data_IF_548876387902
#
_entry.id   IF_548876387902
#
_cell.length_a   1.000
_cell.length_b   1.000
_cell.length_c   1.000
_cell.angle_alpha   90.00
_cell.angle_beta   90.00
_cell.angle_gamma   90.00
#
_symmetry.space_group_name_H-M   'P 1'
#
loop_
_entity.id
_entity.type
_entity.pdbx_description
1 polymer ?
#
# COMPACT_ATOMS: atom_id res chain seq x y z
N UNK A 1 10.39 -9.09 8.39
CA UNK A 1 10.48 -10.02 7.39
C UNK A 1 10.01 -11.31 7.70
N UNK A 2 9.98 -12.30 8.83
CA UNK A 2 9.59 -13.42 9.34
C UNK A 2 7.55 -13.06 9.08
N UNK A 3 7.57 -12.42 10.18
CA UNK A 3 6.42 -12.16 10.30
C UNK A 3 5.81 -12.10 8.79
N UNK A 4 5.73 -11.46 7.58
CA UNK A 4 5.35 -11.55 5.94
C UNK A 4 5.44 -12.68 5.57
N UNK A 5 6.66 -13.70 5.57
CA UNK A 5 6.92 -15.22 5.27
C UNK A 5 5.90 -15.83 5.69
N UNK A 6 5.30 -15.68 6.94
CA UNK A 6 4.77 -16.86 7.86
C UNK A 6 3.80 -16.39 7.56
N UNK A 7 3.03 -14.92 6.91
CA UNK A 7 1.67 -15.12 6.27
C UNK A 7 0.70 -14.31 7.75
N UNK A 8 1.86 -13.78 8.73
CA UNK A 8 0.72 -13.10 9.83
C UNK A 8 1.07 -11.74 9.44
N UNK A 9 1.61 -11.32 8.62
CA UNK A 9 1.41 -9.56 8.33
C UNK A 9 1.68 -9.21 7.15
N UNK A 10 -0.08 -9.06 6.64
CA UNK A 10 -0.38 -8.67 5.35
C UNK A 10 -0.53 -7.09 4.71
N UNK A 11 0.06 -6.60 3.80
CA UNK A 11 -0.27 -5.13 3.60
C UNK A 11 -1.69 -4.67 3.84
N UNK A 12 -2.73 -5.49 3.95
CA UNK A 12 -3.58 -4.81 4.59
C UNK A 12 -3.90 -4.17 6.13
N UNK A 13 -3.19 -5.21 7.06
CA UNK A 13 -2.54 -5.49 8.19
C UNK A 13 -1.46 -4.39 8.18
N UNK A 14 -0.67 -4.06 7.43
CA UNK A 14 -0.35 -2.24 7.52
C UNK A 14 -0.88 -1.22 7.60
N UNK A 15 -1.97 -1.05 6.13
CA UNK A 15 -2.34 -0.19 6.24
C UNK A 15 -3.67 0.01 7.30
N UNK A 16 -3.75 -1.13 7.91
CA UNK A 16 -4.93 -0.94 9.56
C UNK A 16 -4.03 -0.49 10.63
N UNK A 17 -2.89 -0.46 10.38
CA UNK A 17 -1.88 0.19 11.02
C UNK A 17 -1.67 1.47 11.04
N UNK A 18 -1.43 2.11 9.81
CA UNK A 18 -1.71 3.61 9.31
C UNK A 18 -2.46 4.48 9.79
N UNK A 19 -4.08 3.55 10.04
CA UNK A 19 -5.04 4.44 10.54
C UNK A 19 -4.59 4.73 12.30
N UNK A 20 -3.92 4.28 12.74
CA UNK A 20 -3.52 4.68 14.01
C UNK A 20 -2.42 5.10 14.20
N UNK A 21 -1.10 4.66 14.36
CA UNK A 21 0.16 5.30 14.57
C UNK A 21 1.18 5.43 12.84
N UNK A 22 1.05 4.53 12.46
CA UNK A 22 1.97 4.70 11.49
C UNK A 22 2.08 5.49 10.17
N UNK A 23 2.97 5.90 9.37
CA UNK A 23 2.79 7.05 8.57
C UNK A 23 2.54 6.76 7.18
N UNK A 24 2.24 5.46 6.92
CA UNK A 24 1.72 5.05 5.33
C UNK A 24 2.99 3.74 5.19
N UNK A 25 2.59 2.97 3.74
CA UNK A 25 3.53 2.13 3.26
C UNK A 25 4.38 2.58 2.89
N UNK A 26 5.90 2.14 2.97
CA UNK A 26 7.11 2.85 2.98
C UNK A 26 7.86 1.33 3.04
N UNK A 27 8.95 1.38 1.44
CA UNK A 27 9.45 0.32 1.35
C UNK A 27 9.01 -1.48 1.13
N UNK A 28 7.79 -0.47 0.88
CA UNK A 28 6.80 -2.49 0.24
C UNK A 28 7.47 -2.70 -1.07
N UNK A 29 7.81 -3.96 -1.32
CA UNK A 29 8.08 -4.70 -2.46
C UNK A 29 6.91 -5.68 -2.97
N UNK A 30 6.22 -5.01 -4.49
CA UNK A 30 5.39 -5.78 -4.63
C UNK A 30 5.56 -7.03 -6.21
N UNK A 31 4.84 -7.64 -6.72
CA UNK A 31 5.18 -8.24 -7.54
C UNK A 31 5.27 -7.57 -9.52
N UNK A 32 6.17 -7.82 -9.71
CA UNK A 32 6.81 -6.56 -10.46
C UNK A 32 5.85 -6.67 -12.23
N UNK A 33 4.58 -7.38 -12.01
CA UNK A 33 3.51 -7.56 -12.83
C UNK A 33 2.34 -6.86 -12.53
N UNK A 34 2.38 -6.18 -11.14
CA UNK A 34 1.18 -5.43 -10.10
C UNK A 34 0.62 -4.29 -11.53
N UNK A 35 -0.69 -4.62 -12.00
CA UNK A 35 -1.26 -3.47 -12.62
C UNK A 35 -1.46 -2.11 -12.15
N UNK A 36 -0.83 -1.12 -12.77
CA UNK A 36 -0.93 0.07 -12.70
C UNK A 36 -2.50 1.11 -11.60
N UNK A 37 -3.28 0.18 -12.03
CA UNK A 37 -5.05 0.70 -11.36
C UNK A 37 -4.74 0.00 -9.86
N UNK A 38 -4.16 -1.36 -9.65
CA UNK A 38 -4.20 -1.85 -8.42
C UNK A 38 -3.61 -0.93 -7.55
N UNK A 39 -1.89 -0.96 -8.31
CA UNK A 39 -0.77 0.03 -7.73
C UNK A 39 -2.31 1.49 -7.35
N UNK A 40 -2.64 2.43 -7.92
CA UNK A 40 -3.50 3.23 -7.60
C UNK A 40 -4.57 3.17 -6.77
N UNK A 41 -5.11 1.75 -6.66
CA UNK A 41 -6.04 1.30 -5.52
C UNK A 41 -5.35 1.80 -4.01
N UNK A 42 -4.15 1.17 -4.38
CA UNK A 42 -3.12 0.91 -2.59
C UNK A 42 -3.05 2.54 -2.46
N UNK A 43 -2.29 3.59 -3.10
CA UNK A 43 -2.00 4.49 -3.04
C UNK A 43 -3.62 5.49 -2.93
N UNK A 44 -4.87 4.97 -3.45
CA UNK A 44 -6.08 5.64 -2.92
C UNK A 44 -6.72 5.31 -0.99
N UNK A 45 -5.99 4.05 -1.46
CA UNK A 45 -6.82 3.71 0.56
C UNK A 45 -5.83 4.44 1.56
N UNK A 46 -4.60 4.24 1.35
CA UNK A 46 -3.76 5.40 1.76
C UNK A 46 -3.88 7.57 2.02
N UNK A 47 -4.22 7.70 1.05
CA UNK A 47 -4.74 9.00 0.99
C UNK A 47 -6.66 8.80 2.01
N UNK A 48 -7.27 8.03 1.80
CA UNK A 48 -8.27 8.02 2.36
C UNK A 48 -8.07 8.01 4.01
N UNK A 49 -7.29 7.02 4.11
CA UNK A 49 -6.97 6.53 5.66
C UNK A 49 -6.19 8.71 6.45
N UNK A 50 -5.20 9.04 5.26
CA UNK A 50 -4.90 10.54 5.68
C UNK A 50 -5.32 11.36 5.71
N UNK A 51 -6.60 11.43 4.94
CA UNK A 51 -7.70 12.90 5.10
C UNK A 51 -8.92 12.37 5.67
N UNK A 52 -8.72 11.40 6.40
CA UNK A 52 -10.28 11.14 7.04
C UNK A 52 -9.83 11.46 8.62
N UNK A 53 -8.42 11.10 8.69
CA UNK A 53 -7.57 11.16 9.86
C UNK A 53 -6.92 12.18 10.26
N UNK A 54 -6.82 13.34 9.63
CA UNK A 54 -6.06 14.76 9.20
C UNK A 54 -4.38 14.06 9.69
N UNK A 55 -4.12 13.13 9.02
CA UNK A 55 -3.31 12.61 9.06
C UNK A 55 -2.16 12.85 8.19
N UNK A 56 -0.86 12.65 7.85
CA UNK A 56 0.26 12.63 7.00
C UNK A 56 0.41 11.10 6.99
N UNK A 57 0.22 10.97 5.61
CA UNK A 57 0.39 9.27 4.41
C UNK A 57 1.37 9.48 3.44
N UNK A 58 2.06 8.60 3.89
CA UNK A 58 2.77 8.05 2.65
C UNK A 58 2.66 6.79 1.73
N UNK A 59 2.94 6.43 0.61
CA UNK A 59 3.08 5.06 -0.15
C UNK A 59 4.50 4.85 -0.96
N UNK A 60 5.59 4.83 -0.80
CA UNK A 60 6.57 3.98 -1.24
C UNK A 60 6.72 1.97 -1.86
N UNK A 61 5.97 1.75 -2.27
CA UNK A 61 6.09 0.46 -3.30
C UNK A 61 6.72 0.86 -4.27
N UNK A 62 7.44 -1.04 -4.45
CA UNK A 62 8.22 -1.05 -5.33
C UNK A 62 8.25 -2.62 -6.22
N UNK A 63 7.42 -2.33 -7.66
CA UNK A 63 7.44 -3.29 -8.37
C UNK A 63 8.37 -3.78 -8.68
N UNK A 64 8.67 -5.34 -8.68
CA UNK A 64 10.20 -5.77 -8.61
C UNK A 64 10.17 -6.94 -9.81
N UNK A 65 10.42 -5.79 -11.15
CA UNK A 65 10.30 -6.66 -12.47
C UNK A 65 10.58 -7.92 -12.44
N UNK A 66 9.93 -8.40 -13.46
CA UNK A 66 10.99 -10.28 -13.54
C UNK A 66 9.98 -11.03 -11.95
N UNK A 67 9.76 -10.65 -10.70
CA UNK A 67 9.69 -11.31 -9.46
C UNK A 67 8.38 -11.30 -9.18
N UNK A 68 7.65 -12.27 -8.37
CA UNK A 68 6.39 -12.89 -8.27
C UNK A 68 6.96 -13.01 -6.38
N UNK A 69 5.31 -12.83 -6.05
CA UNK A 69 5.33 -13.31 -4.36
C UNK A 69 6.07 -14.39 -4.15
N UNK A 70 6.26 -14.62 -2.84
CA UNK A 70 7.43 -15.33 -1.86
C UNK A 70 8.64 -15.32 -2.22
N UNK A 71 9.04 -14.51 -3.40
CA UNK A 71 10.63 -13.94 -3.42
C UNK A 71 11.11 -12.50 -3.01
N UNK A 72 12.26 -12.47 -3.11
CA UNK A 72 12.95 -11.49 -2.23
C UNK A 72 13.34 -10.42 -3.24
N UNK A 73 13.66 -9.47 -2.82
CA UNK A 73 14.15 -8.17 -3.61
C UNK A 73 16.11 -8.03 -2.57
N UNK A 74 16.97 -7.53 -3.26
CA UNK A 74 17.79 -6.98 -2.70
C UNK A 74 18.27 -5.82 -3.40
N UNK A 75 18.33 -4.56 -2.21
CA UNK A 75 18.52 -3.38 -2.94
C UNK A 75 19.90 -3.11 -2.67
N UNK A 76 20.96 -4.17 -1.56
CA UNK A 76 21.55 -3.32 -0.89
C UNK A 76 22.21 -2.67 -0.26
N UNK A 77 23.96 -2.36 0.41
CA UNK A 77 24.20 -2.04 1.37
C UNK A 77 23.12 -1.22 2.38
N UNK A 78 22.92 -0.21 2.83
CA UNK A 78 22.08 0.40 3.91
C UNK A 78 20.64 0.14 3.44
N UNK A 79 20.02 -0.65 2.46
CA UNK A 79 18.21 -0.21 2.45
C UNK A 79 17.78 -2.02 2.20
N UNK A 80 19.21 -2.62 2.42
CA UNK A 80 18.62 -3.88 2.69
C UNK A 80 17.92 -5.09 1.66
N UNK A 81 17.10 -5.56 2.36
CA UNK A 81 16.25 -6.77 1.55
C UNK A 81 15.00 -6.79 1.61
N UNK A 82 14.16 -7.34 1.09
CA UNK A 82 12.76 -6.98 1.34
C UNK A 82 11.88 -8.17 0.35
N UNK A 83 10.96 -8.96 1.10
CA UNK A 83 10.33 -10.09 0.53
C UNK A 83 9.13 -9.41 -0.14
N UNK A 84 8.90 -9.83 -1.59
CA UNK A 84 7.94 -9.48 -2.62
C UNK A 84 6.29 -10.03 -1.48
N UNK A 85 5.58 -9.07 -1.29
CA UNK A 85 4.14 -8.98 -0.28
C UNK A 85 2.67 -9.44 -1.45
N UNK A 86 2.27 -10.34 -1.04
CA UNK A 86 0.95 -10.62 -2.14
C UNK A 86 -0.06 -9.71 -1.55
N UNK A 87 -0.69 -9.04 -3.30
CA UNK A 87 -1.25 -8.24 -3.26
C UNK A 87 -2.92 -8.61 -3.57
N UNK A 88 -4.01 -8.11 -3.32
CA UNK A 88 -5.13 -8.31 -4.03
C UNK A 88 -5.49 -7.94 -5.27
N UNK A 89 -5.49 -8.66 -5.84
CA UNK A 89 -5.62 -8.55 -7.25
C UNK A 89 -6.83 -8.09 -8.13
N UNK A 90 -7.87 -8.15 -7.31
CA UNK A 90 -8.65 -7.67 -7.74
C UNK A 90 -9.00 -5.92 -8.57
N UNK A 91 -9.48 -6.24 -9.68
CA UNK A 91 -9.30 -4.89 -10.15
C UNK A 91 -10.12 -3.47 -10.01
N UNK A 92 -9.08 -2.51 -9.28
CA UNK A 92 -10.08 -1.48 -9.33
C UNK A 92 -10.76 -0.41 -10.41
N UNK A 93 -10.13 -0.78 -11.64
CA UNK A 93 -9.69 0.33 -12.52
C UNK A 93 -11.18 1.09 -12.49
N UNK A 94 -12.32 0.48 -12.65
CA UNK A 94 -13.61 1.29 -12.83
C UNK A 94 -13.47 2.33 -11.80
N UNK A 95 -13.16 2.29 -10.49
CA UNK A 95 -12.87 3.40 -9.34
C UNK A 95 -11.88 4.72 -9.73
N UNK A 96 -10.59 4.12 -10.43
CA UNK A 96 -9.71 4.81 -10.33
C UNK A 96 -9.83 5.75 -12.09
N UNK A 97 -10.45 4.87 -12.89
CA UNK A 97 -10.57 5.48 -14.23
C UNK A 97 -11.60 6.49 -14.13
N UNK A 98 -12.52 6.81 -12.74
CA UNK A 98 -13.58 7.57 -12.75
C UNK A 98 -13.00 9.35 -12.53
N UNK A 99 -11.35 9.25 -11.98
CA UNK A 99 -10.55 10.38 -11.98
C UNK A 99 -11.88 11.76 -11.41
N UNK A 100 -11.18 12.53 -11.63
CA UNK A 100 -11.90 14.11 -10.62
C UNK A 100 -10.97 14.07 -9.57
N UNK A 101 -11.78 15.12 -8.84
CA UNK A 101 -11.49 15.21 -7.20
C UNK A 101 -12.67 14.51 -6.48
N UNK A 102 -12.04 13.87 -5.46
CA UNK A 102 -12.77 13.10 -4.06
C UNK A 102 -12.89 14.30 -3.33
N UNK A 103 -14.54 15.19 -2.89
CA UNK A 103 -14.52 16.20 -2.20
C UNK A 103 -14.22 16.53 -0.75
N UNK A 104 -13.72 17.42 -0.12
CA UNK A 104 -13.32 17.19 1.60
C UNK A 104 -14.15 16.15 2.18
N UNK A 105 -13.97 15.46 3.45
CA UNK A 105 -14.82 14.94 4.31
C UNK A 105 -15.73 16.24 4.85
N UNK A 106 -16.44 15.67 6.36
CA UNK A 106 -17.65 16.58 6.67
C UNK A 106 -16.73 16.53 8.00
N UNK A 107 -16.15 17.32 8.18
CA UNK A 107 -15.59 17.34 9.74
C UNK A 107 -16.21 17.43 10.70
N UNK A 108 -17.47 18.11 10.86
CA UNK A 108 -18.70 17.99 11.90
C UNK A 108 -19.15 16.84 12.54
N UNK A 109 -18.90 15.55 11.85
CA UNK A 109 -19.70 14.55 12.50
C UNK A 109 -18.18 13.55 12.26
N UNK A 110 -17.93 14.04 14.12
CA UNK A 110 -17.04 13.03 14.50
C UNK A 110 -17.97 12.88 15.94
N UNK A 111 -17.44 11.62 15.94
CA UNK A 111 -17.69 10.57 17.41
C UNK A 111 -17.67 10.57 18.66
#
# INVERSE_FOLDING_TARGET
MNAVREGSLSIEKLEAMTAVCSVGLDMIAIPGDTPADVICGIIADEIAIGVINGKTTAVRVIPVIGKGVGEDVEFGGLLGHAPIMELNMRSPARFIGRGGRIPAPIHSLRN
#
